data_IF_464338112482
#
_entry.id   IF_464338112482
#
_cell.length_a   1.000
_cell.length_b   1.000
_cell.length_c   1.000
_cell.angle_alpha   90.00
_cell.angle_beta   90.00
_cell.angle_gamma   90.00
#
_symmetry.space_group_name_H-M   'P 1'
#
loop_
_entity.id
_entity.type
_entity.pdbx_description
1 polymer ?
#
# COMPACT_ATOMS: atom_id res chain seq x y z
N UNK A 1 6.52 -2.06 48.93
CA UNK A 1 6.67 -2.89 47.98
C UNK A 1 6.71 -2.98 46.75
N UNK A 2 5.61 -2.35 46.18
CA UNK A 2 4.56 -2.09 44.78
C UNK A 2 5.93 -1.26 43.73
N UNK A 3 6.63 -0.55 44.31
CA UNK A 3 7.37 0.24 42.85
C UNK A 3 8.67 -0.49 42.17
N UNK A 4 9.14 -1.43 43.32
CA UNK A 4 10.25 -2.00 42.82
C UNK A 4 10.16 -3.32 42.37
N UNK A 5 8.90 -4.09 42.37
CA UNK A 5 8.00 -4.98 41.37
C UNK A 5 8.10 -4.30 39.83
N UNK A 6 7.69 -3.50 40.11
CA UNK A 6 7.59 -2.48 38.79
C UNK A 6 8.29 -2.09 37.55
N UNK A 7 9.82 -2.02 38.20
CA UNK A 7 10.72 -1.58 37.78
C UNK A 7 11.95 -2.66 37.28
N UNK A 8 11.53 -4.11 37.67
CA UNK A 8 11.95 -5.34 37.56
C UNK A 8 11.70 -6.03 36.37
N UNK A 9 9.94 -5.55 36.15
CA UNK A 9 9.13 -5.80 35.09
C UNK A 9 9.39 -5.06 33.71
N UNK A 10 9.69 -3.98 34.21
CA UNK A 10 10.17 -2.77 32.66
C UNK A 10 11.17 -3.42 32.36
N UNK A 11 12.39 -3.06 33.16
CA UNK A 11 13.63 -3.52 32.35
C UNK A 11 14.11 -5.31 31.86
N UNK A 12 13.19 -6.15 32.49
CA UNK A 12 12.42 -6.94 31.58
C UNK A 12 12.64 -7.08 30.20
N UNK A 13 11.05 -6.23 29.92
CA UNK A 13 10.24 -5.86 29.03
C UNK A 13 11.22 -5.00 28.02
N UNK A 14 12.06 -3.85 28.48
CA UNK A 14 12.78 -3.24 27.86
C UNK A 14 14.13 -4.33 26.83
N UNK A 15 14.27 -5.18 27.91
CA UNK A 15 15.49 -6.32 27.30
C UNK A 15 14.82 -6.74 26.21
N UNK A 16 13.68 -7.96 26.60
CA UNK A 16 12.92 -8.84 25.91
C UNK A 16 12.59 -7.83 24.56
N UNK A 17 12.12 -6.65 24.54
CA UNK A 17 12.44 -5.85 23.04
C UNK A 17 13.43 -5.36 22.91
N UNK A 18 14.35 -5.24 23.33
CA UNK A 18 16.11 -5.14 22.46
C UNK A 18 16.41 -6.11 22.48
N UNK A 19 16.00 -7.38 22.61
CA UNK A 19 16.40 -8.91 22.37
C UNK A 19 15.57 -9.53 21.08
N UNK A 20 14.30 -9.20 21.40
CA UNK A 20 13.20 -9.37 19.90
C UNK A 20 13.75 -8.38 18.82
N UNK A 21 14.17 -7.06 18.68
CA UNK A 21 14.45 -6.18 17.77
C UNK A 21 15.61 -6.91 17.00
N UNK A 22 16.75 -7.09 18.15
CA UNK A 22 18.19 -7.82 17.20
C UNK A 22 17.96 -8.85 16.81
N UNK A 23 16.81 -9.34 17.73
CA UNK A 23 16.66 -11.43 16.59
C UNK A 23 16.15 -10.80 14.81
N UNK A 24 14.85 -10.18 15.32
CA UNK A 24 14.20 -9.71 13.97
C UNK A 24 15.29 -9.21 12.80
N UNK A 25 16.11 -7.83 13.58
CA UNK A 25 17.28 -7.54 12.81
C UNK A 25 17.91 -8.60 12.30
N UNK A 26 18.82 -8.79 12.90
CA UNK A 26 19.61 -9.80 12.59
C UNK A 26 19.16 -10.87 11.70
N UNK A 27 18.21 -11.43 11.76
CA UNK A 27 16.83 -12.21 10.64
C UNK A 27 17.36 -11.75 9.48
N UNK A 28 16.82 -10.35 9.31
CA UNK A 28 16.53 -9.41 8.32
C UNK A 28 17.69 -9.48 7.30
N UNK A 29 19.03 -9.06 8.20
CA UNK A 29 20.08 -9.50 7.75
C UNK A 29 20.75 -10.49 7.54
N UNK A 30 20.54 -11.92 7.86
CA UNK A 30 21.11 -13.15 7.49
C UNK A 30 19.88 -13.55 6.28
N UNK A 31 18.94 -13.17 6.21
CA UNK A 31 18.17 -13.62 4.90
C UNK A 31 18.84 -12.65 4.03
N UNK A 32 18.93 -11.57 3.70
CA UNK A 32 19.20 -10.51 2.86
C UNK A 32 20.25 -10.90 2.18
N UNK A 33 21.15 -11.52 3.26
CA UNK A 33 23.23 -11.48 2.76
C UNK A 33 22.89 -12.86 2.22
N UNK A 34 21.82 -14.35 2.14
CA UNK A 34 21.80 -15.39 2.04
C UNK A 34 20.89 -15.21 0.80
N UNK A 35 20.35 -14.30 0.36
CA UNK A 35 20.46 -13.97 -1.03
C UNK A 35 21.01 -13.87 -2.26
N UNK A 36 22.43 -13.49 -1.98
CA UNK A 36 23.71 -13.40 -2.40
C UNK A 36 23.19 -13.01 -3.35
N UNK A 37 23.39 -13.04 -4.88
CA UNK A 37 23.49 -12.24 -6.11
C UNK A 37 21.93 -12.17 -7.00
N UNK A 38 20.97 -12.59 -6.15
CA UNK A 38 19.98 -12.57 -6.30
C UNK A 38 18.87 -11.08 -7.09
N UNK A 39 19.55 -10.06 -5.92
CA UNK A 39 19.02 -8.63 -5.92
C UNK A 39 19.31 -7.54 -6.89
N UNK A 40 20.81 -8.39 -7.24
CA UNK A 40 21.43 -7.57 -8.70
C UNK A 40 20.94 -8.30 -9.95
N UNK A 41 20.44 -9.38 -10.37
CA UNK A 41 19.97 -10.47 -11.23
C UNK A 41 18.77 -9.90 -11.16
N UNK A 42 18.18 -9.65 -10.30
CA UNK A 42 16.22 -8.98 -9.94
C UNK A 42 16.82 -7.80 -10.84
N UNK A 43 17.24 -6.44 -10.33
CA UNK A 43 17.70 -5.23 -10.80
C UNK A 43 18.17 -5.46 -12.20
N UNK A 44 18.91 -6.04 -12.42
CA UNK A 44 19.25 -6.26 -13.95
C UNK A 44 18.20 -6.55 -15.10
N UNK A 45 17.45 -7.73 -14.39
CA UNK A 45 16.59 -8.36 -15.07
C UNK A 45 15.16 -7.47 -15.24
N UNK A 46 14.28 -6.24 -14.18
CA UNK A 46 13.66 -5.84 -13.74
C UNK A 46 14.04 -4.53 -14.10
N UNK A 47 14.29 -3.45 -13.74
CA UNK A 47 14.71 -1.87 -13.44
C UNK A 47 15.66 -1.18 -14.52
N UNK A 48 16.68 -2.16 -14.83
CA UNK A 48 17.56 -1.54 -15.75
C UNK A 48 17.65 -2.21 -17.25
N UNK A 49 16.77 -3.10 -17.71
CA UNK A 49 15.96 -3.26 -18.73
C UNK A 49 15.41 -2.86 -19.19
N UNK A 50 14.41 -1.57 -18.27
CA UNK A 50 13.88 -0.67 -19.37
C UNK A 50 14.32 -0.07 -20.38
N UNK A 51 15.73 0.43 -19.86
CA UNK A 51 16.43 1.35 -21.45
C UNK A 51 16.96 0.38 -21.83
N UNK A 52 16.79 -1.01 -22.47
CA UNK A 52 17.18 -1.72 -22.93
C UNK A 52 15.91 -2.27 -23.91
N UNK A 53 14.81 -2.65 -23.43
CA UNK A 53 13.51 -3.16 -23.89
C UNK A 53 12.48 -1.81 -24.62
N UNK A 54 12.12 -2.01 -25.95
CA UNK A 54 11.65 -1.48 -26.57
C UNK A 54 10.39 -1.91 -27.53
N UNK A 55 8.93 -2.02 -27.52
CA UNK A 55 8.11 -2.65 -28.05
C UNK A 55 7.19 -1.26 -28.31
N UNK A 56 6.61 -1.23 -30.00
CA UNK A 56 6.26 -0.37 -30.29
C UNK A 56 4.54 -0.65 -30.06
N UNK A 57 3.91 0.56 -29.07
CA UNK A 57 2.68 0.72 -29.27
C UNK A 57 2.36 1.02 -30.16
N UNK A 58 0.44 0.90 -30.24
CA UNK A 58 0.10 1.14 -31.45
C UNK A 58 -0.43 2.31 -30.98
N UNK A 59 -0.84 3.75 -31.96
CA UNK A 59 -0.76 4.92 -32.43
C UNK A 59 -2.55 4.81 -31.68
N UNK A 60 -2.71 6.00 -30.70
CA UNK A 60 -4.03 6.09 -30.04
C UNK A 60 -5.30 5.15 -29.75
N UNK A 61 -4.43 4.12 -29.30
CA UNK A 61 -4.65 2.86 -29.13
C UNK A 61 -4.13 2.10 -27.44
N UNK A 62 -4.63 1.58 -27.03
CA UNK A 62 -4.51 0.37 -25.55
C UNK A 62 -4.12 -0.53 -26.29
N UNK A 63 -2.46 -1.15 -25.41
CA UNK A 63 -2.01 -2.51 -25.91
C UNK A 63 -1.60 -2.93 -24.16
N UNK A 64 -1.88 -4.04 -23.80
CA UNK A 64 -1.21 -4.53 -23.30
C UNK A 64 0.10 -5.68 -23.46
N UNK A 65 0.76 -5.99 -22.73
CA UNK A 65 1.92 -7.18 -22.54
C UNK A 65 1.17 -8.54 -22.12
N UNK A 66 1.48 -9.80 -22.34
CA UNK A 66 1.96 -10.96 -20.91
C UNK A 66 3.53 -10.94 -20.98
N UNK A 67 3.67 -11.43 -20.04
CA UNK A 67 4.91 -11.92 -19.91
C UNK A 67 5.20 -13.36 -19.16
N UNK A 68 6.41 -14.07 -19.43
CA UNK A 68 6.74 -15.03 -18.77
C UNK A 68 6.51 -15.42 -17.75
N UNK A 69 6.17 -16.54 -16.70
CA UNK A 69 5.85 -16.88 -14.74
C UNK A 69 6.88 -16.11 -14.12
N UNK A 70 6.48 -15.48 -13.04
CA UNK A 70 6.93 -15.17 -12.01
C UNK A 70 7.88 -13.77 -12.42
N UNK A 71 7.32 -13.17 -13.18
CA UNK A 71 8.07 -11.64 -13.53
C UNK A 71 6.78 -10.63 -14.04
N UNK A 72 5.65 -11.05 -12.97
CA UNK A 72 4.45 -10.52 -12.87
C UNK A 72 4.06 -8.94 -13.54
N UNK A 73 5.57 -8.52 -12.47
CA UNK A 73 5.45 -6.76 -12.22
C UNK A 73 7.05 -6.28 -13.02
N UNK A 74 7.66 -6.98 -13.81
CA UNK A 74 8.65 -6.60 -14.30
C UNK A 74 8.38 -4.94 -15.57
N UNK A 75 7.24 -5.56 -15.99
CA UNK A 75 6.58 -4.54 -16.96
C UNK A 75 6.30 -3.21 -16.49
N UNK A 76 5.54 -3.28 -14.87
CA UNK A 76 5.45 -1.87 -14.28
C UNK A 76 6.53 -0.92 -14.64
N UNK A 77 7.83 -1.38 -14.21
CA UNK A 77 9.01 -0.44 -14.11
C UNK A 77 9.38 -0.31 -15.24
N UNK A 78 9.17 -1.15 -16.37
CA UNK A 78 9.46 -0.52 -18.19
C UNK A 78 8.55 0.52 -18.92
N UNK A 79 7.23 0.50 -17.97
CA UNK A 79 6.02 1.69 -18.46
C UNK A 79 5.42 0.82 -19.11
N UNK A 80 4.97 -0.40 -19.27
CA UNK A 80 3.81 -1.13 -19.74
C UNK A 80 2.78 -1.99 -19.13
N UNK A 81 1.74 -1.47 -19.80
CA UNK A 81 0.56 -2.51 -19.01
C UNK A 81 0.61 -3.95 -19.45
N UNK A 82 0.49 -4.14 -18.24
CA UNK A 82 0.25 -6.25 -18.33
C UNK A 82 -0.70 -6.78 -17.99
N UNK A 83 -1.04 -8.01 -18.60
CA UNK A 83 -2.37 -8.89 -18.54
C UNK A 83 -2.11 -9.36 -16.92
N UNK A 84 -0.80 -9.69 -16.71
CA UNK A 84 0.15 -10.42 -15.22
C UNK A 84 0.18 -8.71 -13.99
N UNK A 85 -0.38 -9.14 -12.93
CA UNK A 85 -0.19 -8.40 -12.16
C UNK A 85 -0.31 -9.02 -10.96
N UNK A 86 0.51 -8.18 -10.01
CA UNK A 86 0.18 -8.37 -8.20
C UNK A 86 -0.45 -7.32 -8.05
N UNK A 87 -1.20 -7.00 -7.42
CA UNK A 87 -2.31 -5.53 -7.21
C UNK A 87 -2.88 -5.28 -5.55
N UNK A 88 -2.53 -4.27 -4.65
CA UNK A 88 -3.06 -5.01 -3.24
C UNK A 88 -4.73 -4.77 -3.07
N UNK A 89 -5.52 -3.45 -4.34
CA UNK A 89 -6.64 -3.42 -4.34
C UNK A 89 -7.23 -4.11 -5.51
N UNK A 90 -6.85 -5.16 -5.61
CA UNK A 90 -8.05 -5.81 -6.33
C UNK A 90 -9.66 -6.15 -6.35
N UNK A 91 -9.95 -5.45 -6.91
CA UNK A 91 -11.60 -5.54 -7.20
C UNK A 91 -12.36 -7.24 -7.22
N UNK A 92 -13.45 -6.69 -6.15
CA UNK A 92 -13.95 -8.46 -5.70
C UNK A 92 -14.78 -8.85 -7.36
N UNK A 93 -15.09 -8.20 -8.51
CA UNK A 93 -15.52 -8.43 -9.77
C UNK A 93 -14.30 -8.92 -10.50
N UNK A 94 -13.46 -8.80 -10.68
CA UNK A 94 -12.23 -9.42 -11.30
C UNK A 94 -11.53 -10.97 -10.79
N UNK A 95 -11.54 -11.37 -9.18
CA UNK A 95 -12.09 -12.51 -9.00
C UNK A 95 -12.62 -13.23 -9.63
N UNK A 96 -14.48 -13.10 -9.23
CA UNK A 96 -15.12 -13.81 -9.81
C UNK A 96 -15.07 -14.03 -11.16
N UNK A 97 -14.75 -13.20 -12.15
CA UNK A 97 -14.28 -13.57 -13.50
C UNK A 97 -13.13 -14.19 -13.75
N UNK A 98 -12.07 -14.58 -13.31
CA UNK A 98 -11.27 -15.37 -13.49
C UNK A 98 -11.91 -17.16 -12.85
N UNK A 99 -12.63 -16.93 -11.61
CA UNK A 99 -13.40 -18.07 -10.74
C UNK A 99 -14.22 -18.53 -12.25
N UNK A 100 -14.83 -17.81 -13.03
CA UNK A 100 -16.00 -18.01 -13.89
C UNK A 100 -15.33 -18.59 -14.86
N UNK A 101 -14.49 -18.20 -15.34
CA UNK A 101 -13.38 -19.05 -16.83
C UNK A 101 -12.10 -19.73 -16.01
N UNK A 102 -12.46 -20.54 -15.05
CA UNK A 102 -11.27 -21.71 -14.77
C UNK A 102 -9.94 -21.42 -14.13
N UNK A 103 -9.50 -19.97 -14.51
CA UNK A 103 -8.20 -19.54 -14.56
C UNK A 103 -8.35 -19.29 -12.37
N UNK A 104 -7.31 -20.35 -11.82
CA UNK A 104 -7.30 -19.75 -9.91
C UNK A 104 -6.43 -18.44 -10.52
N UNK A 105 -6.92 -17.16 -9.49
CA UNK A 105 -6.41 -16.16 -9.30
C UNK A 105 -6.26 -16.11 -7.53
N UNK A 106 -4.96 -15.98 -6.85
CA UNK A 106 -4.41 -15.62 -5.62
C UNK A 106 -4.16 -13.90 -5.28
N UNK A 107 -3.26 -13.75 -5.23
CA UNK A 107 -2.48 -12.66 -5.33
C UNK A 107 -2.47 -11.95 -6.71
N UNK A 108 -1.86 -12.70 -7.83
CA UNK A 108 -1.84 -12.42 -9.22
C UNK A 108 -2.56 -13.13 -9.91
N UNK A 109 -2.90 -11.77 -10.74
CA UNK A 109 -3.27 -12.91 -12.28
C UNK A 109 -2.42 -13.74 -13.09
N UNK A 110 -2.59 -14.96 -13.27
CA UNK A 110 -1.42 -15.83 -13.91
C UNK A 110 -2.35 -16.72 -14.70
N UNK A 111 -2.92 -16.53 -16.06
CA UNK A 111 -3.55 -17.16 -16.51
C UNK A 111 -2.49 -17.97 -18.05
N UNK A 112 -2.44 -19.30 -17.48
CA UNK A 112 -1.62 -19.99 -18.49
C UNK A 112 -1.99 -19.95 -19.71
N UNK A 113 -0.77 -20.39 -20.57
CA UNK A 113 -0.64 -20.15 -22.14
C UNK A 113 -1.82 -21.36 -22.94
N UNK A 114 -2.20 -22.07 -22.78
CA UNK A 114 -3.41 -22.74 -23.51
C UNK A 114 -4.76 -22.05 -23.50
N UNK A 115 -4.55 -20.84 -22.16
CA UNK A 115 -5.95 -20.06 -22.29
C UNK A 115 -5.87 -18.62 -23.35
N UNK A 116 -5.18 -18.79 -24.17
CA UNK A 116 -4.82 -17.83 -25.54
C UNK A 116 -5.84 -16.50 -25.54
N UNK A 117 -7.21 -16.99 -25.73
CA UNK A 117 -8.16 -16.22 -26.12
C UNK A 117 -8.25 -15.06 -25.25
N UNK A 118 -7.79 -14.70 -23.61
CA UNK A 118 -8.24 -14.26 -23.00
C UNK A 118 -7.25 -13.37 -22.91
N UNK A 119 -5.92 -13.46 -23.75
CA UNK A 119 -4.92 -12.61 -24.25
C UNK A 119 -5.60 -11.58 -25.42
N UNK A 120 -6.20 -12.05 -26.26
CA UNK A 120 -6.87 -11.25 -26.91
C UNK A 120 -7.99 -10.34 -26.60
N UNK A 121 -9.14 -10.87 -25.51
CA UNK A 121 -10.13 -9.96 -24.67
C UNK A 121 -9.41 -9.22 -24.17
N UNK A 122 -8.38 -8.98 -23.59
CA UNK A 122 -7.51 -8.16 -22.89
C UNK A 122 -6.33 -7.22 -23.87
N UNK A 123 -6.95 -7.26 -25.06
CA UNK A 123 -5.68 -6.53 -25.94
C UNK A 123 -4.30 -6.67 -25.68
N UNK A 124 -3.65 -7.96 -25.45
CA UNK A 124 -2.86 -7.67 -25.38
C UNK A 124 -1.69 -8.16 -26.68
N UNK A 125 -0.93 -7.44 -26.68
CA UNK A 125 -0.06 -7.19 -28.12
C UNK A 125 1.27 -8.19 -27.97
N UNK A 126 2.09 -7.62 -27.42
CA UNK A 126 3.05 -8.67 -27.45
C UNK A 126 3.21 -9.80 -26.08
N UNK A 127 3.90 -10.63 -25.98
CA UNK A 127 4.53 -11.91 -24.86
C UNK A 127 5.80 -11.50 -24.93
N UNK A 128 6.13 -11.54 -24.02
CA UNK A 128 7.65 -11.14 -23.25
C UNK A 128 8.41 -12.33 -22.76
N UNK A 129 8.99 -13.46 -23.45
CA UNK A 129 9.65 -14.85 -22.77
C UNK A 129 10.75 -14.34 -22.29
N UNK A 130 11.30 -14.41 -20.66
CA UNK A 130 12.89 -14.25 -20.20
C UNK A 130 13.32 -15.23 -20.39
N UNK A 131 14.72 -15.43 -21.24
CA UNK A 131 15.51 -16.46 -21.36
C UNK A 131 16.63 -16.36 -20.32
N UNK A 132 16.69 -17.92 -19.52
CA UNK A 132 17.17 -18.70 -18.77
C UNK A 132 18.52 -18.81 -19.73
N UNK A 133 19.53 -18.81 -19.08
CA UNK A 133 20.92 -18.91 -20.16
C UNK A 133 21.70 -20.05 -20.11
N UNK A 134 20.69 -21.38 -20.05
CA UNK A 134 20.88 -22.58 -20.99
C UNK A 134 19.78 -22.71 -22.00
N UNK A 135 19.05 -21.71 -22.36
CA UNK A 135 17.71 -22.08 -23.07
C UNK A 135 17.76 -21.53 -24.39
N UNK A 136 19.14 -21.24 -24.66
CA UNK A 136 19.40 -20.40 -26.01
C UNK A 136 18.93 -21.28 -27.07
N UNK A 137 18.77 -22.16 -27.04
CA UNK A 137 18.19 -22.98 -28.31
C UNK A 137 17.32 -24.15 -28.25
N UNK A 138 16.26 -24.11 -27.27
CA UNK A 138 14.95 -25.34 -26.79
C UNK A 138 13.95 -23.73 -26.85
N UNK A 139 13.12 -23.85 -27.97
CA UNK A 139 11.81 -23.83 -28.23
C UNK A 139 10.95 -23.98 -26.63
N UNK A 140 10.69 -23.68 -25.65
CA UNK A 140 9.87 -23.99 -24.88
C UNK A 140 8.58 -23.98 -25.15
N UNK A 141 7.41 -24.92 -24.85
CA UNK A 141 6.24 -25.36 -25.26
C UNK A 141 5.47 -24.19 -24.91
N UNK A 142 5.75 -23.39 -24.31
CA UNK A 142 4.63 -22.36 -23.73
C UNK A 142 4.55 -21.49 -25.46
N UNK A 143 4.97 -21.07 -25.70
CA UNK A 143 4.71 -20.50 -27.31
C UNK A 143 4.17 -21.54 -27.94
N UNK A 144 3.81 -22.81 -27.74
CA UNK A 144 3.47 -23.84 -28.70
C UNK A 144 1.60 -23.89 -28.43
N UNK A 145 1.64 -23.48 -27.56
CA UNK A 145 -0.30 -22.98 -26.98
C UNK A 145 -0.55 -21.42 -27.87
N UNK A 146 0.23 -20.85 -28.39
CA UNK A 146 -0.08 -19.70 -28.89
C UNK A 146 0.50 -19.07 -29.99
N UNK A 147 -0.39 -20.31 -30.68
CA UNK A 147 -0.30 -20.13 -32.34
C UNK A 147 -0.02 -18.34 -33.41
N UNK A 148 -0.85 -17.57 -32.36
CA UNK A 148 -0.95 -16.28 -32.98
C UNK A 148 0.11 -15.26 -32.69
N UNK A 149 1.37 -15.81 -31.84
CA UNK A 149 2.39 -15.09 -31.27
C UNK A 149 3.51 -15.55 -32.22
N UNK A 150 4.21 -14.29 -33.04
CA UNK A 150 5.51 -14.56 -33.57
C UNK A 150 6.62 -13.97 -32.99
N UNK A 151 7.77 -14.39 -33.35
CA UNK A 151 8.96 -14.13 -32.54
C UNK A 151 9.21 -12.88 -33.69
N UNK A 152 9.61 -11.44 -32.50
CA UNK A 152 9.92 -10.69 -33.07
C UNK A 152 11.36 -10.02 -32.68
N UNK A 153 12.11 -10.06 -31.60
CA UNK A 153 13.20 -9.95 -31.52
C UNK A 153 13.44 -10.58 -29.94
N UNK A 154 14.76 -10.42 -29.89
CA UNK A 154 15.59 -10.99 -28.59
C UNK A 154 16.15 -9.87 -27.99
N UNK A 155 15.79 -9.12 -26.99
CA UNK A 155 16.63 -8.23 -26.27
C UNK A 155 16.80 -7.61 -24.70
N UNK A 156 17.56 -7.84 -24.40
CA UNK A 156 17.87 -7.47 -22.35
C UNK A 156 17.56 -9.16 -21.91
N UNK A 157 18.19 -9.83 -22.64
CA UNK A 157 17.69 -10.94 -21.81
C UNK A 157 16.13 -11.86 -21.99
N UNK A 158 15.24 -11.05 -23.06
CA UNK A 158 13.77 -11.49 -23.24
C UNK A 158 13.85 -11.81 -24.47
N UNK A 159 12.94 -12.62 -24.91
CA UNK A 159 12.21 -12.80 -26.61
C UNK A 159 10.83 -12.47 -26.51
N UNK A 160 10.48 -11.20 -27.22
CA UNK A 160 9.51 -10.78 -27.57
C UNK A 160 8.55 -11.43 -28.76
N UNK A 161 7.51 -12.11 -28.56
CA UNK A 161 6.96 -12.33 -29.73
C UNK A 161 5.52 -11.20 -29.95
N UNK A 162 5.26 -11.04 -31.37
CA UNK A 162 4.40 -10.22 -31.50
C UNK A 162 3.23 -10.87 -31.99
N UNK A 163 1.81 -10.16 -31.33
CA UNK A 163 0.39 -11.08 -31.40
C UNK A 163 -0.29 -10.15 -32.85
N UNK A 164 -0.56 -11.33 -33.57
CA UNK A 164 -1.21 -11.17 -35.48
C UNK A 164 -2.76 -11.25 -34.59
N UNK A 165 -3.56 -11.57 -33.69
CA UNK A 165 -4.59 -11.68 -33.45
C UNK A 165 -4.98 -10.79 -32.85
N UNK A 166 -4.01 -9.41 -32.26
CA UNK A 166 -4.35 -8.51 -31.26
C UNK A 166 -6.31 -7.86 -31.70
N UNK A 167 -6.17 -7.56 -30.48
CA UNK A 167 -8.20 -7.19 -30.33
C UNK A 167 -8.16 -5.79 -29.64
N UNK A 168 -7.84 -4.25 -30.22
CA UNK A 168 -7.96 -3.05 -29.59
C UNK A 168 -9.39 -3.28 -28.44
N UNK A 169 -8.73 -1.70 -27.46
CA UNK A 169 -9.28 -2.58 -26.48
C UNK A 169 -10.99 -1.61 -26.94
N UNK A 170 -12.43 -2.21 -26.08
CA UNK A 170 -13.55 -1.28 -26.08
C UNK A 170 -14.39 -2.35 -27.65
N UNK A 171 -14.69 -3.13 -26.86
CA UNK A 171 -14.96 -4.32 -28.29
C UNK A 171 -16.80 -4.33 -28.10
N UNK A 172 -17.72 -3.77 -29.49
CA UNK A 172 -18.82 -4.45 -29.80
C UNK A 172 -19.45 -5.42 -29.75
N UNK A 173 -20.43 -5.20 -29.19
CA UNK A 173 -21.25 -6.77 -28.78
C UNK A 173 -22.58 -5.96 -29.44
N UNK A 174 -23.47 -7.20 -30.26
CA UNK A 174 -24.73 -7.48 -31.08
C UNK A 174 -25.40 -8.46 -30.30
N UNK A 175 -24.58 -9.59 -29.51
CA UNK A 175 -24.75 -10.97 -29.28
C UNK A 175 -24.75 -10.79 -27.75
N UNK A 176 -25.71 -12.08 -27.24
CA UNK A 176 -25.41 -12.23 -25.68
C UNK A 176 -25.45 -13.42 -25.50
N UNK A 177 -25.03 -14.06 -24.30
CA UNK A 177 -25.20 -15.53 -23.98
C UNK A 177 -25.26 -15.48 -22.34
N UNK A 178 -26.77 -16.09 -22.19
CA UNK A 178 -27.01 -16.53 -20.63
C UNK A 178 -25.65 -17.08 -19.69
N UNK A 179 -26.06 -16.43 -18.59
CA UNK A 179 -24.75 -16.98 -17.63
C UNK A 179 -24.96 -18.49 -17.15
N UNK A 180 -26.01 -18.60 -17.05
CA UNK A 180 -26.49 -20.24 -17.03
C UNK A 180 -25.85 -21.15 -17.89
N UNK A 181 -25.75 -20.78 -19.16
CA UNK A 181 -25.49 -21.59 -20.04
C UNK A 181 -23.90 -21.72 -20.27
N UNK A 182 -23.47 -19.73 -19.93
CA UNK A 182 -21.86 -19.78 -19.89
C UNK A 182 -21.42 -20.61 -19.11
N UNK A 183 -21.91 -21.06 -17.36
CA UNK A 183 -21.54 -21.55 -16.56
C UNK A 183 -21.35 -23.18 -16.74
N UNK A 184 -22.71 -23.42 -17.90
CA UNK A 184 -22.32 -24.94 -18.27
C UNK A 184 -20.84 -25.43 -18.99
N UNK A 185 -20.16 -24.32 -19.93
CA UNK A 185 -18.96 -24.90 -20.90
C UNK A 185 -17.80 -24.96 -20.08
N UNK A 186 -17.10 -25.08 -20.73
CA UNK A 186 -15.42 -26.04 -20.54
C UNK A 186 -15.05 -24.41 -20.14
N UNK A 187 -13.33 -24.36 -19.61
CA UNK A 187 -13.08 -23.13 -19.82
C UNK A 187 -12.33 -22.69 -20.70
N UNK A 188 -11.88 -23.64 -21.61
CA UNK A 188 -11.40 -22.54 -23.29
C UNK A 188 -13.00 -22.01 -23.83
N UNK A 189 -14.11 -22.19 -23.55
CA UNK A 189 -15.14 -22.29 -24.47
C UNK A 189 -15.65 -21.10 -23.93
N UNK A 190 -15.73 -20.84 -22.30
CA UNK A 190 -15.83 -19.66 -22.19
C UNK A 190 -14.91 -18.79 -22.29
N UNK A 191 -14.14 -18.73 -22.55
CA UNK A 191 -12.74 -17.76 -22.93
C UNK A 191 -13.01 -17.65 -24.66
N UNK A 192 -13.40 -18.34 -25.41
CA UNK A 192 -13.96 -18.11 -26.77
C UNK A 192 -14.84 -17.34 -27.19
N UNK A 193 -15.71 -17.67 -25.69
CA UNK A 193 -17.32 -17.08 -26.55
C UNK A 193 -17.35 -15.42 -25.98
N UNK A 194 -16.03 -15.18 -24.80
CA UNK A 194 -16.79 -14.22 -24.76
C UNK A 194 -15.77 -12.71 -25.37
N UNK A 195 -15.38 -13.44 -26.75
CA UNK A 195 -15.08 -12.66 -27.61
C UNK A 195 -16.02 -12.67 -28.87
N UNK A 196 -17.09 -13.06 -28.90
CA UNK A 196 -17.88 -13.14 -29.64
C UNK A 196 -19.60 -12.77 -29.18
N UNK A 197 -19.99 -13.03 -27.33
CA UNK A 197 -21.16 -12.80 -27.32
C UNK A 197 -20.68 -12.04 -25.77
N UNK A 198 -21.87 -11.25 -24.95
CA UNK A 198 -21.32 -10.74 -23.66
C UNK A 198 -22.10 -11.60 -22.89
N UNK A 199 -21.48 -12.00 -21.71
CA UNK A 199 -22.74 -12.92 -20.62
C UNK A 199 -23.61 -11.66 -19.83
N UNK A 200 -24.67 -12.09 -20.32
CA UNK A 200 -25.58 -11.29 -19.27
C UNK A 200 -26.51 -12.37 -17.96
N UNK A 201 -26.73 -11.36 -17.08
CA UNK A 201 -27.95 -11.62 -16.26
C UNK A 201 -29.46 -11.53 -16.46
N UNK A 202 -30.37 -12.30 -15.84
CA UNK A 202 -31.64 -12.40 -16.79
C UNK A 202 -32.40 -11.44 -16.78
N UNK A 203 -32.12 -10.30 -15.75
CA UNK A 203 -32.40 -8.85 -15.88
C UNK A 203 -31.83 -8.26 -17.19
N UNK A 204 -30.93 -8.20 -16.73
CA UNK A 204 -29.45 -7.75 -17.87
C UNK A 204 -30.63 -7.86 -19.29
N UNK A 205 -30.57 -9.24 -19.94
CA UNK A 205 -30.97 -9.77 -21.13
C UNK A 205 -32.46 -8.72 -20.95
N UNK A 206 -33.40 -9.05 -20.19
CA UNK A 206 -34.64 -8.29 -20.60
C UNK A 206 -34.89 -7.08 -20.77
N UNK A 207 -33.45 -5.89 -19.85
CA UNK A 207 -32.81 -5.02 -20.11
C UNK A 207 -32.93 -4.60 -21.92
N UNK A 208 -31.81 -5.23 -22.67
CA UNK A 208 -31.68 -4.94 -23.48
C UNK A 208 -32.16 -5.92 -24.65
N UNK A 209 -33.14 -6.74 -24.68
CA UNK A 209 -33.77 -7.36 -25.44
C UNK A 209 -34.49 -6.30 -26.80
N UNK A 210 -33.99 -6.74 -27.60
CA UNK A 210 -34.27 -6.33 -29.00
C UNK A 210 -32.96 -5.55 -29.38
N UNK A 211 -31.74 -5.09 -29.10
CA UNK A 211 -30.69 -4.76 -28.94
C UNK A 211 -29.71 -5.72 -29.45
N UNK A 212 -29.64 -6.41 -28.38
CA UNK A 212 -28.68 -7.98 -28.55
C UNK A 212 -29.40 -8.75 -29.39
N UNK A 213 -28.88 -10.09 -29.88
CA UNK A 213 -29.53 -11.26 -30.36
C UNK A 213 -28.76 -12.21 -29.50
N UNK A 214 -29.33 -13.53 -28.96
CA UNK A 214 -29.08 -14.84 -28.46
C UNK A 214 -28.25 -15.24 -29.64
N UNK A 215 -26.88 -15.78 -28.73
CA UNK A 215 -25.75 -16.13 -29.94
C UNK A 215 -26.28 -17.86 -30.66
N UNK A 216 -26.39 -17.61 -31.74
CA UNK A 216 -26.82 -18.93 -32.45
C UNK A 216 -26.27 -20.66 -32.07
N UNK A 217 -27.39 -21.17 -31.93
CA UNK A 217 -26.84 -22.47 -31.46
C UNK A 217 -25.87 -23.77 -32.36
N UNK A 218 -25.19 -23.30 -33.55
CA UNK A 218 -24.01 -24.27 -34.18
C UNK A 218 -22.67 -23.11 -34.12
N UNK A 219 -22.58 -22.32 -33.68
CA UNK A 219 -20.82 -21.66 -33.80
C UNK A 219 -20.81 -21.86 -32.40
N UNK A 220 -20.90 -22.82 -31.52
CA UNK A 220 -20.66 -23.06 -30.38
C UNK A 220 -19.39 -24.43 -30.21
N UNK A 221 -18.30 -23.46 -30.37
CA UNK A 221 -16.75 -23.81 -30.31
C UNK A 221 -16.42 -25.22 -30.97
N UNK A 222 -15.77 -25.17 -31.81
CA UNK A 222 -14.32 -25.86 -32.14
C UNK A 222 -13.49 -24.45 -33.92
N UNK A 223 -12.92 -23.14 -33.50
CA UNK A 223 -12.38 -22.36 -34.69
C UNK A 223 -10.98 -23.05 -34.24
N UNK A 224 -10.28 -23.92 -35.55
CA UNK A 224 -9.12 -23.90 -35.26
C UNK A 224 -8.00 -22.58 -35.71
N UNK A 225 -6.62 -22.83 -34.56
CA UNK A 225 -6.05 -21.62 -34.57
C UNK A 225 -6.07 -20.60 -35.96
N UNK A 226 -6.17 -21.39 -36.79
CA UNK A 226 -6.46 -19.75 -38.31
C UNK A 226 -7.55 -19.60 -38.10
N UNK A 227 -8.34 -20.17 -37.88
CA UNK A 227 -9.81 -19.45 -37.54
C UNK A 227 -10.34 -18.72 -36.81
N UNK A 228 -9.14 -18.91 -35.57
CA UNK A 228 -9.29 -17.89 -34.65
C UNK A 228 -8.65 -16.35 -34.67
N UNK A 229 -7.69 -16.68 -35.33
CA UNK A 229 -7.16 -15.40 -35.72
C UNK A 229 -7.39 -14.71 -36.86
N UNK A 230 -7.80 -14.93 -37.93
CA UNK A 230 -8.74 -14.71 -38.95
C UNK A 230 -10.56 -14.08 -38.11
N UNK A 231 -10.47 -14.71 -37.53
CA UNK A 231 -12.09 -13.63 -36.48
C UNK A 231 -11.44 -12.83 -35.50
N UNK A 232 -10.50 -12.94 -34.96
CA UNK A 232 -9.96 -11.62 -33.87
C UNK A 232 -9.30 -10.50 -34.70
N UNK A 233 -8.84 -10.69 -36.48
CA UNK A 233 -8.36 -10.27 -37.15
C UNK A 233 -9.88 -8.92 -37.70
N UNK A 234 -11.20 -10.01 -37.80
CA UNK A 234 -12.32 -9.17 -38.56
C UNK A 234 -12.91 -8.37 -36.94
N UNK A 235 -12.58 -9.44 -35.70
CA UNK A 235 -13.21 -8.52 -35.07
C UNK A 235 -12.21 -7.04 -34.30
N UNK A 236 -10.89 -6.99 -34.29
CA UNK A 236 -10.60 -5.70 -34.50
C UNK A 236 -11.13 -4.33 -35.36
N UNK A 237 -11.73 -4.79 -36.30
CA UNK A 237 -13.14 -3.75 -36.60
C UNK A 237 -13.66 -3.10 -36.27
N UNK A 238 -14.03 -3.96 -35.27
CA UNK A 238 -15.18 -3.56 -34.42
C UNK A 238 -15.41 -3.61 -33.04
N UNK A 239 -13.81 -2.38 -32.80
CA UNK A 239 -13.46 -1.71 -31.57
C UNK A 239 -13.48 -0.71 -31.60
N UNK A 240 -12.82 0.23 -30.52
CA UNK A 240 -12.51 1.93 -30.62
C UNK A 240 -11.61 1.85 -31.73
N UNK A 241 -12.03 3.32 -32.09
CA UNK A 241 -11.27 3.88 -33.11
C UNK A 241 -9.90 4.75 -32.58
N UNK A 242 -10.35 5.17 -30.99
CA UNK A 242 -9.33 5.68 -30.09
C UNK A 242 -9.37 4.90 -28.77
N UNK A 243 -8.95 4.59 -27.89
CA UNK A 243 -8.44 4.79 -26.55
C UNK A 243 -7.34 5.21 -25.82
N UNK A 244 -7.70 6.12 -24.81
CA UNK A 244 -6.73 7.16 -24.35
C UNK A 244 -7.28 6.98 -22.40
N UNK A 245 -6.59 6.81 -21.91
CA UNK A 245 -6.57 6.68 -20.09
C UNK A 245 -5.56 7.49 -19.57
N UNK A 246 -6.08 7.96 -18.18
CA UNK A 246 -5.24 8.51 -17.13
C UNK A 246 -5.60 7.94 -15.61
N UNK A 247 -5.12 8.62 -15.02
CA UNK A 247 -5.46 8.30 -13.20
C UNK A 247 -6.90 7.90 -12.68
N UNK A 248 -7.34 8.99 -13.32
CA UNK A 248 -9.27 8.92 -13.22
C UNK A 248 -9.87 8.70 -13.87
N UNK A 249 -9.67 7.74 -15.24
CA UNK A 249 -10.11 7.04 -15.81
C UNK A 249 -10.13 6.54 -17.19
N UNK A 250 -11.05 6.68 -17.70
CA UNK A 250 -10.96 6.59 -19.85
C UNK A 250 -11.49 7.45 -21.07
N UNK A 251 -11.09 8.20 -21.93
CA UNK A 251 -11.82 8.37 -22.69
C UNK A 251 -11.74 7.12 -24.42
N UNK A 252 -12.62 7.31 -24.89
CA UNK A 252 -12.78 6.10 -26.25
C UNK A 252 -13.51 7.09 -27.17
N UNK A 253 -13.17 6.31 -28.19
CA UNK A 253 -13.89 6.78 -29.94
C UNK A 253 -14.50 5.77 -29.88
N UNK A 254 -15.71 5.20 -30.63
CA UNK A 254 -16.38 4.43 -31.32
C UNK A 254 -16.91 4.42 -32.66
N UNK A 255 -17.41 4.57 -33.82
CA UNK A 255 -18.17 4.24 -34.94
C UNK A 255 -18.62 2.94 -35.10
N UNK A 256 -20.24 2.91 -35.10
CA UNK A 256 -21.06 2.06 -35.40
C UNK A 256 -21.97 1.65 -36.35
N UNK A 257 -22.20 0.78 -36.74
CA UNK A 257 -23.17 0.37 -37.64
C UNK A 257 -24.52 0.51 -37.14
N UNK A 258 -24.66 0.04 -36.64
CA UNK A 258 -26.08 -0.13 -35.23
C UNK A 258 -25.57 -0.21 -33.81
N UNK A 259 -26.87 0.04 -32.83
CA UNK A 259 -27.20 0.33 -31.59
C UNK A 259 -26.03 -1.01 -30.98
N UNK A 260 -24.72 -1.02 -30.13
CA UNK A 260 -24.23 -2.17 -29.67
C UNK A 260 -23.69 -1.63 -28.12
N UNK A 261 -23.44 -2.62 -27.41
CA UNK A 261 -22.88 -2.98 -26.53
C UNK A 261 -21.48 -3.00 -26.19
N UNK A 262 -20.55 -1.60 -25.62
CA UNK A 262 -19.30 -1.43 -26.08
C UNK A 262 -18.66 -1.93 -24.43
N UNK A 263 -17.85 -3.13 -24.91
CA UNK A 263 -17.07 -3.48 -23.38
C UNK A 263 -15.92 -2.98 -22.77
N UNK A 264 -15.32 -2.78 -22.32
CA UNK A 264 -14.11 -2.49 -22.04
C UNK A 264 -13.58 -3.40 -20.97
N UNK A 265 -12.08 -3.95 -21.12
CA UNK A 265 -11.69 -5.28 -19.95
C UNK A 265 -10.92 -4.50 -19.20
N UNK A 266 -11.73 -3.87 -18.37
CA UNK A 266 -11.96 -2.94 -16.86
C UNK A 266 -12.72 -3.57 -16.07
N UNK A 267 -11.78 -3.86 -14.79
CA UNK A 267 -12.96 -4.69 -13.98
C UNK A 267 -14.35 -3.74 -13.52
N UNK A 268 -15.46 -4.15 -13.01
CA UNK A 268 -16.30 -3.29 -12.49
C UNK A 268 -16.10 -2.93 -11.28
N UNK A 269 -16.26 -1.60 -10.50
CA UNK A 269 -16.72 -1.20 -9.40
C UNK A 269 -17.75 -0.06 -9.33
N UNK A 270 -18.05 -0.27 -8.09
CA UNK A 270 -19.24 0.73 -7.73
C UNK A 270 -18.31 2.54 -8.09
N UNK A 271 -17.50 2.33 -8.26
CA UNK A 271 -16.68 4.07 -7.94
C UNK A 271 -16.72 4.58 -9.77
N UNK A 272 -17.20 3.71 -10.56
CA UNK A 272 -16.98 4.27 -12.09
C UNK A 272 -18.03 4.45 -12.11
N UNK A 273 -18.65 5.82 -13.19
CA UNK A 273 -19.52 6.35 -14.02
C UNK A 273 -19.06 6.45 -15.38
N UNK A 274 -19.68 6.23 -16.07
CA UNK A 274 -19.82 6.56 -17.85
C UNK A 274 -20.77 8.10 -18.28
N UNK A 275 -19.91 8.25 -18.97
CA UNK A 275 -20.64 9.38 -20.31
C UNK A 275 -20.85 8.78 -22.15
N UNK A 276 -21.91 9.41 -22.72
CA UNK A 276 -21.85 8.82 -23.89
C UNK A 276 -21.99 9.67 -24.43
N UNK A 277 -21.53 10.28 -25.50
CA UNK A 277 -22.02 11.45 -25.75
C UNK A 277 -22.36 12.80 -25.62
N UNK A 278 -21.48 12.65 -24.04
CA UNK A 278 -22.13 13.70 -23.16
C UNK A 278 -23.14 13.52 -22.22
N UNK A 279 -24.02 12.54 -22.21
CA UNK A 279 -24.77 12.37 -21.64
C UNK A 279 -24.52 10.89 -20.58
N UNK A 280 -25.27 11.18 -19.33
CA UNK A 280 -25.02 10.20 -18.48
C UNK A 280 -25.52 8.44 -19.36
N UNK A 281 -24.67 7.95 -18.62
CA UNK A 281 -24.72 6.37 -19.19
C UNK A 281 -24.54 5.44 -18.14
N UNK A 282 -25.67 4.52 -18.07
CA UNK A 282 -25.59 3.41 -16.80
C UNK A 282 -24.02 2.27 -17.26
N UNK A 283 -23.45 2.25 -16.16
CA UNK A 283 -22.24 0.92 -16.63
C UNK A 283 -22.74 -0.31 -16.33
N UNK A 284 -22.56 -0.97 -16.57
CA UNK A 284 -23.08 -2.92 -16.87
C UNK A 284 -22.02 -3.00 -16.22
N UNK A 285 -22.66 -4.13 -15.19
CA UNK A 285 -21.30 -4.96 -14.82
C UNK A 285 -21.57 -6.40 -15.95
N UNK A 286 -20.72 -6.77 -17.05
CA UNK A 286 -20.73 -7.81 -18.00
C UNK A 286 -19.65 -8.52 -17.51
N UNK A 287 -19.84 -10.21 -17.75
CA UNK A 287 -18.77 -10.59 -18.81
C UNK A 287 -18.24 -11.07 -17.42
N UNK A 288 -19.45 -11.22 -16.27
CA UNK A 288 -19.23 -11.83 -15.22
C UNK A 288 -18.49 -10.66 -14.21
N UNK A 289 -17.79 -9.59 -14.73
CA UNK A 289 -16.23 -8.76 -13.65
C UNK A 289 -16.36 -7.33 -14.67
N UNK A 290 -16.67 -7.40 -15.94
CA UNK A 290 -16.04 -6.20 -16.61
C UNK A 290 -16.90 -5.36 -17.02
N UNK A 291 -16.98 -4.38 -17.41
CA UNK A 291 -17.93 -2.65 -17.67
C UNK A 291 -18.35 -2.95 -18.87
N UNK A 292 -19.33 -2.17 -19.38
CA UNK A 292 -19.84 -1.64 -20.56
C UNK A 292 -20.65 -1.02 -20.58
N UNK A 293 -20.61 -0.09 -21.69
CA UNK A 293 -22.13 0.73 -21.83
C UNK A 293 -22.66 0.58 -23.04
N UNK A 294 -24.07 0.95 -23.38
CA UNK A 294 -24.68 1.16 -24.47
C UNK A 294 -24.24 2.24 -25.56
N UNK A 295 -23.86 2.27 -26.75
CA UNK A 295 -23.66 3.15 -27.69
C UNK A 295 -25.13 2.79 -28.93
N UNK A 296 -25.15 4.44 -29.09
CA UNK A 296 -25.73 4.40 -30.28
C UNK A 296 -25.35 4.17 -31.76
N UNK A 297 -26.32 3.89 -32.85
CA UNK A 297 -25.57 3.83 -33.98
C UNK A 297 -25.16 5.29 -34.41
N UNK A 298 -23.69 5.15 -35.49
CA UNK A 298 -22.56 6.42 -35.64
C UNK A 298 -21.67 6.30 -34.59
N UNK A 299 -20.88 7.52 -34.79
CA UNK A 299 -19.78 8.58 -33.93
C UNK A 299 -20.25 8.40 -32.60
N UNK A 300 -19.95 8.02 -31.78
CA UNK A 300 -19.63 7.79 -30.12
C UNK A 300 -18.43 8.15 -29.45
N UNK A 301 -18.64 9.01 -28.66
CA UNK A 301 -17.69 9.62 -27.03
C UNK A 301 -17.51 8.91 -26.50
N UNK A 302 -17.49 7.99 -25.47
CA UNK A 302 -17.24 7.31 -24.62
C UNK A 302 -16.41 7.94 -23.40
N UNK A 303 -16.67 8.40 -22.48
CA UNK A 303 -16.10 9.07 -21.20
C UNK A 303 -16.60 7.93 -20.05
N UNK A 304 -15.03 7.44 -19.42
CA UNK A 304 -15.02 6.31 -18.16
C UNK A 304 -14.49 7.40 -17.09
N UNK A 305 -15.12 7.59 -15.55
CA UNK A 305 -14.18 8.04 -14.27
C UNK A 305 -14.30 7.32 -13.27
N UNK A 306 -13.31 7.53 -12.67
CA UNK A 306 -13.56 6.49 -11.11
C UNK A 306 -13.41 7.74 -9.94
N UNK A 307 -13.87 7.23 -8.72
CA UNK A 307 -13.96 7.65 -7.58
C UNK A 307 -13.86 6.85 -6.54
N UNK A 308 -12.98 6.91 -5.62
CA UNK A 308 -12.96 6.09 -4.64
C UNK A 308 -14.06 6.13 -3.45
N UNK A 309 -14.93 5.04 -3.88
CA UNK A 309 -16.08 5.15 -3.27
C UNK A 309 -15.70 5.91 -1.23
N UNK A 310 -16.28 6.59 -0.62
CA UNK A 310 -16.53 6.80 0.34
C UNK A 310 -15.25 7.58 0.21
N UNK A 311 -14.35 7.98 -0.04
CA UNK A 311 -13.36 9.41 0.15
C UNK A 311 -13.36 10.06 0.17
N UNK A 312 -14.50 11.57 -0.63
CA UNK A 312 -14.99 12.49 -0.26
C UNK A 312 -15.54 12.11 1.50
N UNK A 313 -16.25 11.40 1.86
CA UNK A 313 -17.29 11.43 3.11
C UNK A 313 -15.72 10.98 4.08
N UNK A 314 -14.46 10.27 3.86
CA UNK A 314 -13.42 9.91 4.50
C UNK A 314 -12.99 11.68 4.72
N UNK A 315 -12.46 12.35 3.74
CA UNK A 315 -12.33 13.60 3.71
C UNK A 315 -12.81 14.88 4.98
N UNK A 316 -14.23 14.40 4.71
CA UNK A 316 -15.02 15.62 5.89
C UNK A 316 -15.18 14.51 6.77
N UNK A 317 -15.01 13.47 7.46
CA UNK A 317 -14.93 12.70 8.33
C UNK A 317 -13.91 13.67 9.58
N UNK A 318 -12.13 13.16 8.30
CA UNK A 318 -10.82 13.97 8.90
C UNK A 318 -10.77 14.99 9.20
N UNK A 319 -11.69 15.82 8.91
CA UNK A 319 -11.36 17.81 8.83
C UNK A 319 -12.48 17.73 9.77
N UNK A 320 -13.44 17.32 10.07
CA UNK A 320 -14.65 17.49 10.91
C UNK A 320 -13.66 16.64 13.13
N UNK A 321 -12.64 15.82 12.40
CA UNK A 321 -11.75 15.18 13.46
C UNK A 321 -11.12 16.55 14.12
N UNK A 322 -10.23 16.57 12.97
CA UNK A 322 -8.86 17.91 13.29
C UNK A 322 -9.61 18.64 13.91
N UNK A 323 -10.44 19.46 13.11
CA UNK A 323 -11.10 20.85 13.90
C UNK A 323 -11.60 20.58 15.28
N UNK A 324 -12.18 18.99 15.47
CA UNK A 324 -12.89 18.69 16.85
C UNK A 324 -11.56 18.93 17.65
N UNK A 325 -10.42 18.43 17.72
CA UNK A 325 -8.97 18.32 18.38
C UNK A 325 -8.37 19.77 18.57
N UNK A 326 -8.51 20.34 17.57
CA UNK A 326 -8.05 21.70 17.14
C UNK A 326 -8.53 22.50 18.70
N UNK A 327 -10.05 22.57 18.06
CA UNK A 327 -10.99 22.94 19.38
C UNK A 327 -11.08 22.72 20.77
N UNK A 328 -10.68 20.83 21.07
CA UNK A 328 -10.16 20.95 22.23
C UNK A 328 -8.92 21.27 22.83
N UNK A 329 -7.85 20.99 22.02
CA UNK A 329 -6.74 21.32 22.35
C UNK A 329 -6.70 23.29 23.10
N UNK A 330 -8.15 24.24 21.74
CA UNK A 330 -7.67 25.13 21.97
C UNK A 330 -8.15 25.55 23.79
N UNK A 331 -9.35 25.23 23.83
CA UNK A 331 -10.24 24.70 25.04
C UNK A 331 -9.42 24.59 26.35
N UNK A 332 -8.65 23.37 26.19
CA UNK A 332 -7.69 22.72 27.26
C UNK A 332 -6.52 24.06 27.09
N UNK A 333 -5.51 24.66 26.37
CA UNK A 333 -4.74 25.71 26.50
C UNK A 333 -5.55 27.08 27.15
N UNK A 334 -6.76 27.30 26.87
CA UNK A 334 -7.60 28.30 27.26
C UNK A 334 -7.91 28.02 29.01
N UNK A 335 -8.59 26.96 29.50
CA UNK A 335 -8.85 26.13 30.92
C UNK A 335 -7.56 25.95 31.78
N UNK A 336 -6.25 25.69 31.08
CA UNK A 336 -5.20 25.59 31.72
C UNK A 336 -4.49 26.92 31.98
N UNK A 337 -5.17 28.31 31.56
CA UNK A 337 -4.58 29.48 32.08
C UNK A 337 -4.35 29.84 33.07
N UNK A 338 -4.47 28.88 34.04
CA UNK A 338 -5.01 29.07 35.51
C UNK A 338 -4.13 28.24 36.39
N UNK A 339 -3.90 26.64 35.57
CA UNK A 339 -3.53 25.83 36.58
C UNK A 339 -2.03 25.18 36.12
N UNK A 340 -1.21 26.13 35.09
CA UNK A 340 0.21 25.86 34.88
C UNK A 340 0.89 26.55 36.04
N UNK A 341 1.11 25.43 37.24
CA UNK A 341 2.07 26.13 38.59
C UNK A 341 2.97 27.00 37.80
N UNK A 342 3.38 28.06 37.91
CA UNK A 342 4.63 28.98 37.75
C UNK A 342 5.94 27.90 37.93
N UNK A 343 6.41 27.37 36.79
CA UNK A 343 7.59 26.89 36.57
C UNK A 343 8.49 27.46 37.82
N UNK A 344 9.20 26.98 38.95
CA UNK A 344 10.14 28.00 39.57
C UNK A 344 11.13 27.99 38.63
N UNK A 345 11.84 28.62 37.54
CA UNK A 345 12.91 29.12 37.47
C UNK A 345 14.21 28.91 38.12
N UNK A 346 14.24 27.68 38.01
CA UNK A 346 15.01 26.78 38.33
C UNK A 346 15.86 26.16 37.10
N UNK A 347 16.38 27.46 36.22
CA UNK A 347 17.60 26.96 35.72
C UNK A 347 18.53 25.89 36.60
N UNK A 348 18.36 24.99 36.25
CA UNK A 348 19.49 23.89 37.17
C UNK A 348 20.39 23.75 36.07
N UNK A 349 21.44 24.76 35.84
CA UNK A 349 22.75 24.76 34.99
C UNK A 349 23.25 23.60 36.40
N UNK A 350 23.63 22.46 34.92
CA UNK A 350 24.79 21.44 35.42
C UNK A 350 26.00 22.34 36.11
N UNK A 351 26.05 22.44 36.92
CA UNK A 351 27.17 23.18 37.58
C UNK A 351 28.80 21.96 37.61
N UNK A 352 29.06 21.81 36.95
CA UNK A 352 30.08 20.23 36.47
C UNK A 352 31.12 20.65 37.01
N UNK A 353 31.59 22.04 38.00
CA UNK A 353 32.72 22.74 38.92
C UNK A 353 32.39 21.54 40.61
N UNK A 354 33.47 20.73 40.24
CA UNK A 354 34.16 20.10 41.18
C UNK A 354 32.98 19.25 42.22
N UNK A 355 33.46 17.79 41.79
CA UNK A 355 33.66 16.55 42.60
C UNK A 355 34.51 16.64 43.73
N UNK A 356 34.47 17.39 44.39
CA UNK A 356 35.03 16.94 46.09
C UNK A 356 34.57 15.10 46.15
N UNK A 357 35.30 14.63 46.15
CA UNK A 357 35.24 13.29 46.27
C UNK A 357 34.60 13.22 47.89
N UNK A 358 33.47 13.02 47.89
CA UNK A 358 33.10 12.53 49.25
C UNK A 358 32.73 10.85 48.91
N UNK A 359 33.53 10.11 49.29
CA UNK A 359 33.40 8.60 49.13
C UNK A 359 31.94 8.44 50.05
N UNK A 360 31.38 7.35 48.87
CA UNK A 360 29.76 6.41 49.31
C UNK A 360 29.75 6.03 50.72
N UNK A 361 31.38 5.75 51.28
CA UNK A 361 30.72 5.35 52.62
C UNK A 361 30.77 6.73 53.82
N UNK A 362 31.19 7.82 53.21
CA UNK A 362 31.07 8.58 54.34
C UNK A 362 29.32 9.41 54.28
N UNK A 363 28.56 9.31 53.10
CA UNK A 363 27.13 9.58 52.91
C UNK A 363 26.78 8.30 53.70
N UNK A 364 27.05 7.04 53.56
CA UNK A 364 26.44 5.86 54.30
C UNK A 364 26.42 5.95 55.85
N UNK A 365 27.45 6.79 56.34
CA UNK A 365 27.40 7.01 58.17
C UNK A 365 27.01 8.00 58.19
N UNK A 366 26.89 9.08 57.85
CA UNK A 366 26.04 10.07 57.98
C UNK A 366 24.32 9.77 57.64
N UNK A 367 23.63 8.98 57.19
CA UNK A 367 22.62 8.62 56.60
C UNK A 367 22.43 7.70 57.94
N UNK A 368 23.29 6.58 58.56
CA UNK A 368 23.04 5.51 59.78
C UNK A 368 22.88 6.73 60.99
N UNK A 369 23.88 7.55 61.14
CA UNK A 369 24.28 8.84 62.41
C UNK A 369 22.10 9.25 62.07
N UNK A 370 21.75 9.28 60.82
CA UNK A 370 20.33 10.52 60.86
C UNK A 370 19.43 9.19 61.85
N UNK A 371 19.22 8.47 61.04
CA UNK A 371 18.08 7.23 61.79
C UNK A 371 18.63 6.95 63.08
N UNK A 372 19.69 7.15 63.71
CA UNK A 372 19.39 6.31 65.21
C UNK A 372 18.98 7.31 66.25
N UNK A 373 19.07 9.54 65.51
CA UNK A 373 17.78 10.02 66.37
C UNK A 373 16.43 9.36 66.65
N UNK A 374 16.10 9.17 68.12
CA UNK A 374 14.73 9.16 68.46
C UNK A 374 13.95 10.22 68.16
N UNK A 375 12.90 9.54 67.01
CA UNK A 375 11.76 10.70 66.64
C UNK A 375 10.67 11.30 68.04
N UNK A 376 11.03 12.36 67.50
CA UNK A 376 10.07 13.55 68.32
C UNK A 376 8.91 12.82 68.96
N UNK A 377 8.11 12.51 68.25
CA UNK A 377 7.01 11.31 68.71
C UNK A 377 6.95 10.76 70.16
N UNK A 378 7.97 10.48 70.83
CA UNK A 378 8.22 9.24 71.95
C UNK A 378 7.96 9.79 73.57
N UNK A 379 8.08 11.24 73.31
CA UNK A 379 8.38 11.99 74.48
C UNK A 379 6.77 12.83 75.30
N UNK A 380 5.61 12.42 74.37
CA UNK A 380 4.76 13.22 74.75
C UNK A 380 2.83 11.98 75.45
N UNK A 381 3.70 10.89 75.76
CA UNK A 381 2.89 9.58 76.70
C UNK A 381 3.40 9.45 78.15
N UNK A 382 3.81 10.19 78.99
CA UNK A 382 3.14 9.63 80.45
C UNK A 382 3.77 11.48 81.10
N UNK A 383 2.11 11.73 81.26
CA UNK A 383 2.44 12.49 82.11
C UNK A 383 0.98 12.53 82.56
N UNK A 384 0.35 11.93 83.82
CA UNK A 384 -0.57 11.98 84.91
C UNK A 384 -0.13 13.03 86.03
N UNK A 385 -0.14 13.43 86.56
CA UNK A 385 0.08 14.05 87.60
C UNK A 385 0.32 13.78 89.23
N UNK A 386 1.01 14.61 89.55
CA UNK A 386 0.94 14.38 91.06
C UNK A 386 2.20 15.25 91.95
N UNK A 387 2.23 16.30 92.86
CA UNK A 387 2.87 17.03 93.57
C UNK A 387 4.27 17.94 93.65
N UNK A 388 3.71 19.70 93.93
CA UNK A 388 4.79 19.89 94.33
C UNK A 388 5.83 20.00 95.99
N UNK A 389 6.50 20.02 96.07
CA UNK A 389 6.92 21.46 95.68
C UNK A 389 8.36 21.39 95.47
N UNK A 390 9.82 22.21 95.35
CA UNK A 390 9.70 23.65 95.88
C UNK A 390 10.95 25.08 95.30
N UNK A 391 11.30 26.05 95.28
CA UNK A 391 11.87 26.47 94.51
C UNK A 391 13.41 26.51 94.21
N UNK A 392 13.56 26.75 93.27
CA UNK A 392 15.21 27.69 93.61
C UNK A 392 15.18 28.53 91.78
N UNK A 393 15.88 29.55 91.94
CA UNK A 393 16.10 30.39 90.96
C UNK A 393 17.50 29.92 90.54
N UNK A 394 17.27 29.99 89.19
CA UNK A 394 19.28 30.24 88.66
C UNK A 394 18.96 30.88 87.00
N UNK A 395 19.37 31.72 86.31
CA UNK A 395 19.69 32.13 85.09
C UNK A 395 19.83 31.34 84.01
N UNK A 396 19.50 32.14 82.92
CA UNK A 396 20.03 31.06 81.12
C UNK A 396 20.97 32.61 80.97
N UNK A 397 22.16 31.71 80.47
CA UNK A 397 23.06 32.42 79.51
C UNK A 397 22.92 32.66 78.14
N UNK A 398 22.86 33.50 77.61
CA UNK A 398 22.65 34.38 76.31
C UNK A 398 23.69 33.32 75.31
N UNK A 399 22.84 33.33 74.09
CA UNK A 399 24.16 32.52 73.18
C UNK A 399 24.09 34.07 72.16
N UNK A 400 25.51 34.34 71.61
CA UNK A 400 25.96 35.54 70.54
C UNK A 400 25.26 35.15 69.24
N UNK A 401 25.39 36.55 69.04
CA UNK A 401 24.59 37.03 67.59
C UNK A 401 26.54 36.82 66.57
N UNK A 402 25.71 36.02 65.03
CA UNK A 402 26.55 36.40 64.25
C UNK A 402 26.97 36.89 63.94
N UNK A 403 25.96 38.50 63.63
CA UNK A 403 26.55 39.60 62.36
C UNK A 403 28.01 40.59 62.77
N UNK A 404 28.72 40.10 63.46
CA UNK A 404 30.08 40.51 63.84
C UNK A 404 31.09 40.61 62.32
N UNK A 405 31.51 41.39 61.45
CA UNK A 405 32.34 41.74 60.33
C UNK A 405 33.89 41.72 60.52
N UNK A 406 34.08 41.14 59.79
CA UNK A 406 35.79 40.93 59.31
C UNK A 406 36.70 42.45 59.71
N UNK A 407 38.42 41.83 59.54
CA UNK A 407 38.95 42.35 58.51
C UNK A 407 39.77 40.88 58.03
N UNK A 408 40.61 40.79 57.00
CA UNK A 408 41.44 41.72 55.56
C UNK A 408 42.38 40.85 55.62
N UNK A 409 42.93 39.89 54.64
CA UNK A 409 44.37 39.81 54.26
C UNK A 409 44.68 38.45 53.56
N UNK A 410 45.11 38.39 52.52
CA UNK A 410 46.07 38.67 51.33
C UNK A 410 46.61 37.61 50.77
N UNK A 411 47.04 37.62 49.50
CA UNK A 411 47.81 36.82 48.89
C UNK A 411 46.80 35.62 47.55
N UNK A 412 47.23 36.44 46.31
CA UNK A 412 47.95 35.75 45.18
C UNK A 412 47.51 34.39 44.84
N UNK A 413 47.39 34.38 43.40
CA UNK A 413 47.63 34.59 42.43
C UNK A 413 47.44 34.02 40.93
N UNK A 414 46.92 34.57 39.75
CA UNK A 414 47.20 33.90 38.48
C UNK A 414 46.31 32.29 37.87
N UNK A 415 46.07 32.51 36.58
CA UNK A 415 46.12 33.14 35.76
C UNK A 415 44.97 32.71 34.67
N UNK A 416 44.63 33.69 33.56
CA UNK A 416 43.81 33.23 32.73
C UNK A 416 44.32 32.10 31.56
N UNK A 417 43.22 31.63 30.89
CA UNK A 417 43.11 31.24 29.21
C UNK A 417 41.80 30.89 28.64
N UNK A 418 41.31 31.81 27.85
CA UNK A 418 40.04 32.03 27.25
C UNK A 418 40.72 31.17 25.42
N UNK A 419 39.90 30.50 25.11
CA UNK A 419 39.50 30.26 23.70
C UNK A 419 38.57 29.09 23.22
N UNK A 420 36.84 29.84 22.81
CA UNK A 420 37.12 30.25 21.07
C UNK A 420 36.73 28.99 20.61
N UNK A 421 35.12 28.99 20.11
CA UNK A 421 34.58 27.52 19.43
C UNK A 421 34.29 28.49 17.73
N UNK A 422 35.09 27.96 16.80
CA UNK A 422 35.20 27.69 15.35
C UNK A 422 34.79 26.85 15.07
N UNK A 423 34.02 26.66 14.23
CA UNK A 423 33.53 26.33 12.69
C UNK A 423 33.43 24.52 12.48
#
# INVERSE_FOLDING_TARGET
VSRGRSRKVFRLAVWATVFSCLCTGGSMLYFGIGLGAEPVSYLKASYKAKDEISMEMPENQFARIDISKDHDNYPMFWGYSNMRCFHSIVPPSLMEFYDAVGVQRDVASRAETKFYPLRELFSVKYYVEHVTGNDAGEQHDQIADMPMFKFLKQEAGYRIYENEAYIPMGIAYDSYIDREDFDKMTDLAKQKILLKAVVLSPEQRDAYAGMLEPVSGSDKYAMSDDEFIAYCQERAADTCDSFRYDSYGFDAAITLEKPEMVLFSVPYEKGWTAQVNGQDAEVERVDVGFMAVRCGEGANTITFRYETPGLRVGIIVMCCGAAGLLLYLLLMAILDRGTVPAYPKQKHYYDYDGMESFTEHLRYMNHAAWKQRPSPRRVRAQAKPAAHPAETHDSEPELPDPFAAKPADSGAEEDYEEYDNGD
#
